data_IF_793627632789
#
_entry.id   IF_793627632789
#
_cell.length_a   1.000
_cell.length_b   1.000
_cell.length_c   1.000
_cell.angle_alpha   90.00
_cell.angle_beta   90.00
_cell.angle_gamma   90.00
#
_symmetry.space_group_name_H-M   'P 1'
#
loop_
_entity.id
_entity.type
_entity.pdbx_description
1 polymer ?
#
# COMPACT_ATOMS: atom_id res chain seq x y z
N UNK A 1 -13.92 16.12 -9.49
CA UNK A 1 -12.62 15.61 -8.68
C UNK A 1 -11.91 16.36 -8.00
N UNK A 2 -11.50 16.21 -7.19
CA UNK A 2 -10.26 16.99 -6.35
C UNK A 2 -9.20 16.63 -7.04
N UNK A 3 -7.70 17.22 -6.25
CA UNK A 3 -6.71 17.04 -7.11
C UNK A 3 -6.09 15.90 -6.15
N UNK A 4 -6.45 15.35 -5.30
CA UNK A 4 -6.12 14.52 -4.71
C UNK A 4 -6.57 12.93 -5.48
N UNK A 5 -7.87 13.05 -5.59
CA UNK A 5 -8.43 11.88 -6.68
C UNK A 5 -7.87 11.76 -8.15
N UNK A 6 -7.30 13.22 -8.91
CA UNK A 6 -6.45 12.78 -9.58
C UNK A 6 -5.55 12.31 -9.38
N UNK A 7 -4.10 11.93 -8.23
CA UNK A 7 -3.43 11.49 -8.28
C UNK A 7 -3.85 10.39 -7.75
N UNK A 8 -4.66 10.08 -6.64
CA UNK A 8 -5.16 8.68 -7.11
C UNK A 8 -5.12 7.87 -7.66
N UNK A 9 -6.07 8.36 -8.82
CA UNK A 9 -6.18 7.96 -9.93
C UNK A 9 -4.98 7.27 -10.46
N UNK A 10 -3.84 8.60 -10.93
CA UNK A 10 -3.07 8.21 -11.55
C UNK A 10 -1.91 7.07 -10.33
N UNK A 11 -1.83 6.98 -9.79
CA UNK A 11 -1.53 5.94 -9.14
C UNK A 11 -1.75 4.41 -8.69
N UNK A 12 -3.17 4.52 -8.94
CA UNK A 12 -3.88 3.33 -9.35
C UNK A 12 -3.41 2.58 -10.91
N UNK A 13 -3.01 3.33 -11.81
CA UNK A 13 -2.43 2.93 -12.99
C UNK A 13 -1.18 2.22 -12.68
N UNK A 14 -0.24 1.82 -11.82
CA UNK A 14 0.51 0.65 -11.10
C UNK A 14 0.14 -0.06 -10.34
N UNK A 15 -1.58 -0.86 -10.49
CA UNK A 15 -1.92 -1.59 -9.93
C UNK A 15 -1.28 -2.72 -10.37
N UNK A 16 -1.49 -2.90 -11.75
CA UNK A 16 -0.73 -4.13 -12.63
C UNK A 16 0.51 -4.48 -12.22
N UNK A 17 1.45 -3.50 -12.50
CA UNK A 17 3.03 -3.68 -11.98
C UNK A 17 2.98 -4.41 -10.49
N UNK A 18 2.09 -3.80 -9.58
CA UNK A 18 1.85 -4.22 -8.30
C UNK A 18 1.86 -5.65 -8.03
N UNK A 19 1.00 -5.95 -8.30
CA UNK A 19 0.36 -7.48 -8.74
C UNK A 19 1.68 -8.81 -9.14
N UNK A 20 2.43 -8.12 -10.65
CA UNK A 20 3.34 -9.08 -11.09
C UNK A 20 4.84 -9.13 -9.80
N UNK A 21 4.85 -7.88 -9.04
CA UNK A 21 5.31 -8.21 -8.07
C UNK A 21 5.10 -8.68 -7.17
N UNK A 22 3.95 -8.74 -6.66
CA UNK A 22 3.33 -9.68 -5.79
C UNK A 22 3.57 -11.15 -5.82
N UNK A 23 3.25 -11.62 -7.10
CA UNK A 23 3.59 -12.96 -7.46
C UNK A 23 5.37 -13.20 -7.69
N UNK A 24 5.58 -12.30 -7.98
CA UNK A 24 7.28 -13.39 -8.16
C UNK A 24 7.90 -12.61 -6.61
N UNK A 25 7.47 -12.40 -5.61
CA UNK A 25 7.87 -12.05 -4.52
C UNK A 25 7.36 -13.47 -3.79
N UNK A 26 6.40 -14.00 -3.58
CA UNK A 26 5.16 -14.76 -3.50
C UNK A 26 6.19 -16.02 -3.65
N UNK A 27 6.62 -16.24 -4.94
CA UNK A 27 7.30 -16.92 -5.12
C UNK A 27 8.64 -18.16 -4.43
N UNK A 28 9.47 -16.66 -3.72
CA UNK A 28 10.82 -17.06 -3.58
C UNK A 28 10.93 -17.32 -2.19
N UNK A 29 11.15 -18.34 -1.76
CA UNK A 29 11.28 -18.87 -0.69
C UNK A 29 12.17 -18.12 0.50
N UNK A 30 12.43 -17.12 0.00
CA UNK A 30 13.93 -15.98 0.57
C UNK A 30 13.17 -14.84 1.84
N UNK A 31 13.26 -15.48 2.92
CA UNK A 31 13.08 -14.55 4.39
C UNK A 31 13.18 -13.19 4.02
N UNK A 32 14.59 -12.53 3.66
CA UNK A 32 14.98 -11.16 3.26
C UNK A 32 13.68 -10.76 2.57
N UNK A 33 12.95 -11.18 1.57
CA UNK A 33 11.99 -10.45 0.53
C UNK A 33 10.27 -10.26 1.71
N UNK A 34 10.23 -11.46 1.96
CA UNK A 34 9.01 -10.90 3.15
C UNK A 34 8.34 -9.42 3.64
N UNK A 35 9.51 -8.64 3.97
CA UNK A 35 9.33 -7.26 4.14
C UNK A 35 8.96 -6.48 2.75
N UNK A 36 9.46 -6.67 1.39
CA UNK A 36 9.15 -6.15 0.34
C UNK A 36 7.73 -6.86 -0.18
N UNK A 37 7.46 -8.00 -0.13
CA UNK A 37 6.27 -8.57 -0.52
C UNK A 37 4.87 -7.98 0.81
N UNK A 38 5.38 -7.99 1.98
CA UNK A 38 4.18 -7.02 2.59
C UNK A 38 4.13 -5.35 2.18
N UNK A 39 4.80 -4.49 1.99
CA UNK A 39 4.86 -3.57 1.39
C UNK A 39 4.40 -3.69 0.25
N UNK A 40 4.09 -4.44 -0.71
CA UNK A 40 3.49 -4.33 -1.87
C UNK A 40 2.33 -4.78 -1.76
N UNK A 41 1.87 -6.00 -0.89
CA UNK A 41 0.70 -6.36 -0.78
C UNK A 41 -0.25 -5.19 0.31
N UNK A 42 0.43 -4.43 0.57
CA UNK A 42 -0.31 -2.92 1.47
C UNK A 42 -0.86 -2.09 -0.12
N UNK A 43 0.37 -1.69 -0.48
CA UNK A 43 0.00 -0.41 -1.41
C UNK A 43 -0.94 -0.97 -2.34
N UNK A 44 -0.93 -2.18 -2.64
CA UNK A 44 -2.11 -2.80 -3.40
C UNK A 44 -2.96 -2.84 -3.14
N UNK A 45 -3.46 -2.88 -1.54
CA UNK A 45 -4.53 -3.26 -1.14
C UNK A 45 -5.00 -1.28 -1.23
N UNK A 46 -3.91 -0.73 -0.66
CA UNK A 46 -4.34 0.96 -0.40
C UNK A 46 -5.08 1.33 -1.99
N UNK A 47 -4.20 1.00 -3.43
CA UNK A 47 -5.05 1.65 -4.18
C UNK A 47 -6.40 0.76 -5.05
N UNK A 48 -6.60 -0.43 -4.72
CA UNK A 48 -7.44 -1.21 -5.59
C UNK A 48 -8.75 -0.92 -4.68
N UNK A 49 -8.63 -0.60 -3.54
CA UNK A 49 -9.68 -0.18 -2.62
C UNK A 49 -10.23 1.60 -2.53
N UNK A 50 -10.69 1.91 -3.95
CA UNK A 50 -11.14 3.12 -4.19
C UNK A 50 -12.32 3.74 -3.47
N UNK A 51 -13.10 2.83 -2.31
CA UNK A 51 -14.23 3.25 -2.10
C UNK A 51 -14.11 2.75 -0.06
N UNK A 52 -13.33 2.61 -0.24
CA UNK A 52 -13.33 1.92 1.63
C UNK A 52 -12.23 3.06 2.73
N UNK A 53 -11.40 3.38 1.93
CA UNK A 53 -10.21 3.72 2.65
C UNK A 53 -10.05 5.62 2.18
N UNK A 54 -10.84 5.68 2.15
CA UNK A 54 -11.08 8.00 2.52
C UNK A 54 -11.10 7.90 3.75
N UNK A 55 -9.49 8.08 4.43
CA UNK A 55 -9.66 8.65 5.90
C UNK A 55 -10.16 9.75 5.89
N UNK A 56 -11.17 9.82 7.11
CA UNK A 56 -11.61 11.10 7.35
C UNK A 56 -10.57 11.73 7.44
N UNK A 57 -10.80 13.05 7.79
CA UNK A 57 -9.22 14.27 7.71
C UNK A 57 -8.75 13.85 9.28
N UNK A 58 -9.60 13.50 10.13
CA UNK A 58 -8.56 12.75 12.10
C UNK A 58 -7.92 11.97 11.63
N UNK A 59 -8.47 11.09 10.90
CA UNK A 59 -7.74 9.15 10.77
C UNK A 59 -6.46 9.12 9.85
N UNK A 60 -6.26 10.27 9.32
CA UNK A 60 -4.66 9.91 8.56
C UNK A 60 -3.51 10.59 9.07
N UNK A 61 -4.17 11.02 10.48
CA UNK A 61 -2.86 10.87 11.50
C UNK A 61 -2.77 9.56 12.05
N UNK A 62 -3.47 8.58 12.48
CA UNK A 62 -3.92 7.33 12.66
C UNK A 62 -3.11 6.29 11.88
N UNK A 63 -3.12 6.50 10.14
CA UNK A 63 -3.19 5.95 9.27
C UNK A 63 -1.44 6.06 9.05
N UNK A 64 -1.07 7.25 9.76
CA UNK A 64 0.15 7.47 9.66
C UNK A 64 1.20 6.72 10.70
N UNK A 65 0.37 6.94 11.19
CA UNK A 65 1.08 6.28 13.12
C UNK A 65 1.06 5.21 13.07
N UNK A 66 0.54 4.38 12.32
CA UNK A 66 -0.04 3.00 12.28
C UNK A 66 1.34 2.53 11.31
N UNK A 67 1.77 2.65 10.35
CA UNK A 67 2.35 2.46 9.55
C UNK A 67 3.80 3.43 10.37
N UNK A 68 4.03 4.18 10.84
CA UNK A 68 5.46 4.30 11.45
C UNK A 68 5.78 3.35 12.89
N UNK A 69 5.08 3.29 13.67
CA UNK A 69 4.75 2.22 14.63
C UNK A 69 5.26 0.66 14.38
N UNK A 70 4.67 0.41 12.70
CA UNK A 70 5.25 -1.16 12.46
C UNK A 70 6.68 -0.93 11.99
N UNK A 71 7.51 0.44 11.80
CA UNK A 71 8.84 0.41 11.71
C UNK A 71 9.49 0.70 12.95
N UNK A 72 8.83 1.57 13.86
CA UNK A 72 9.78 1.32 15.46
C UNK A 72 9.88 0.42 16.34
N UNK A 73 9.34 -1.03 16.09
CA UNK A 73 9.75 -1.99 16.78
C UNK A 73 10.68 -3.32 16.10
N UNK A 74 11.82 -2.73 15.99
CA UNK A 74 12.78 -3.83 15.73
C UNK A 74 13.94 -3.28 16.27
#
# INVERSE_FOLDING_TARGET
MDEYDKKFAEMQKYIPFLEAMIERLQNVKDKSREVQLQKMQSLHGILSNSKRNRPKPNTRLYALYDISLHYSHR
#
